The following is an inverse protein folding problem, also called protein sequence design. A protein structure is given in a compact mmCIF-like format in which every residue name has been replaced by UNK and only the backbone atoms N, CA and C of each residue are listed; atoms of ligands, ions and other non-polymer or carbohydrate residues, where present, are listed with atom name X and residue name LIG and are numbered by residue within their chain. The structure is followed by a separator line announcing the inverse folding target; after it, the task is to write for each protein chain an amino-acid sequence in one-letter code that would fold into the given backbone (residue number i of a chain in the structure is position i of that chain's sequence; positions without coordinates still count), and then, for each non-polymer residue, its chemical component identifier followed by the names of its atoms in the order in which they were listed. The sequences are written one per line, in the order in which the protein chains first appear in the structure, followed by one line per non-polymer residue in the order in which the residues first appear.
data_IF_012898143412
#
_entry.id   IF_012898143412
#
_cell.length_a   1.000
_cell.length_b   1.000
_cell.length_c   1.000
_cell.angle_alpha   90.00
_cell.angle_beta   90.00
_cell.angle_gamma   90.00
#
_symmetry.space_group_name_H-M   'P 1'
#
loop_
_entity.id
_entity.type
_entity.pdbx_description
1 polymer ?
#
# COMPACT_ATOMS: atom_id res chain seq x y z
N UNK A 1 2.33 25.10 78.45
CA UNK A 1 2.89 26.21 77.26
C UNK A 1 3.64 26.48 76.41
N UNK A 2 3.09 26.33 75.18
CA UNK A 2 3.89 27.06 74.19
C UNK A 2 2.75 27.15 72.72
N UNK A 3 2.55 28.69 72.43
CA UNK A 3 1.36 28.88 71.73
C UNK A 3 1.84 28.53 70.46
N UNK A 4 0.92 27.84 69.84
CA UNK A 4 0.77 27.79 68.33
C UNK A 4 0.16 29.12 67.58
N UNK A 5 1.25 29.34 66.96
CA UNK A 5 0.45 30.44 65.83
C UNK A 5 0.24 29.91 64.42
N UNK A 6 -1.09 29.73 64.08
CA UNK A 6 -1.57 29.56 63.06
C UNK A 6 -1.23 30.79 61.59
N UNK A 7 -0.44 30.54 61.45
CA UNK A 7 -0.28 31.51 59.66
C UNK A 7 -1.54 30.88 58.95
N UNK A 8 -2.72 32.28 58.52
CA UNK A 8 -3.88 31.70 57.29
C UNK A 8 -2.62 32.85 56.17
N UNK A 9 -2.56 31.81 55.55
CA UNK A 9 -2.29 32.37 53.95
C UNK A 9 -3.44 32.77 53.45
N UNK A 10 -4.10 33.91 52.99
CA UNK A 10 -5.17 33.90 52.08
C UNK A 10 -4.36 33.70 50.64
N UNK A 11 -5.26 33.07 50.28
CA UNK A 11 -5.15 33.01 48.20
C UNK A 11 -6.00 33.62 47.85
N UNK A 12 -5.58 34.64 47.73
CA UNK A 12 -6.69 35.27 46.26
C UNK A 12 -6.42 34.78 44.72
N UNK A 13 -7.70 34.06 45.12
CA UNK A 13 -7.87 33.18 43.18
C UNK A 13 -8.51 34.18 42.81
N UNK A 14 -8.23 35.06 42.08
CA UNK A 14 -8.39 35.85 40.78
C UNK A 14 -8.82 34.44 39.91
N UNK A 15 -10.31 35.05 39.49
CA UNK A 15 -11.20 34.96 38.48
C UNK A 15 -10.77 35.68 37.06
N UNK A 16 -9.77 34.78 36.70
CA UNK A 16 -9.54 35.33 35.02
C UNK A 16 -11.43 34.91 34.29
N UNK A 17 -12.15 35.70 34.22
CA UNK A 17 -13.04 35.80 33.27
C UNK A 17 -12.42 35.83 32.03
N UNK A 18 -12.51 34.26 31.24
CA UNK A 18 -12.32 34.90 29.75
C UNK A 18 -14.01 35.07 28.95
N UNK A 19 -14.31 36.12 28.82
CA UNK A 19 -15.08 36.13 27.84
C UNK A 19 -14.75 35.90 26.68
N UNK A 20 -15.72 34.79 26.27
CA UNK A 20 -15.45 33.93 24.99
C UNK A 20 -16.39 34.55 24.03
N UNK A 21 -15.99 35.45 23.07
CA UNK A 21 -16.39 36.30 22.38
C UNK A 21 -16.73 35.59 20.77
N UNK A 22 -18.03 35.48 20.86
CA UNK A 22 -18.90 34.84 19.89
C UNK A 22 -18.42 35.62 18.69
N UNK A 23 -16.98 34.95 17.89
CA UNK A 23 -17.22 35.70 16.42
C UNK A 23 -18.18 35.43 15.46
N UNK A 24 -19.02 36.07 15.05
CA UNK A 24 -20.35 35.90 14.55
C UNK A 24 -19.66 35.23 12.91
N UNK A 25 -19.82 34.62 12.69
CA UNK A 25 -19.71 34.23 11.47
C UNK A 25 -20.51 35.10 10.15
N UNK A 26 -19.60 36.64 9.73
CA UNK A 26 -20.13 36.83 8.80
C UNK A 26 -20.49 36.28 7.24
N UNK A 27 -21.81 35.98 7.01
CA UNK A 27 -22.12 35.25 5.86
C UNK A 27 -21.26 36.12 4.82
N UNK A 28 -20.19 35.32 4.22
CA UNK A 28 -19.48 36.32 2.55
C UNK A 28 -20.44 35.97 1.99
N UNK A 29 -21.45 36.49 1.17
CA UNK A 29 -22.06 36.99 0.31
C UNK A 29 -21.26 36.74 -1.37
N UNK A 30 -21.11 35.59 -1.67
CA UNK A 30 -20.05 35.54 -3.05
C UNK A 30 -20.97 36.19 -4.03
N UNK A 31 -21.20 37.67 -4.57
CA UNK A 31 -21.60 38.13 -5.54
C UNK A 31 -21.35 37.47 -7.25
N UNK A 32 -22.11 36.79 -7.16
CA UNK A 32 -22.24 35.72 -8.93
C UNK A 32 -22.60 36.72 -9.48
N UNK A 33 -21.42 36.88 -9.96
CA UNK A 33 -21.54 38.14 -11.51
C UNK A 33 -22.41 36.99 -12.29
N UNK A 34 -23.61 37.60 -12.66
CA UNK A 34 -25.23 37.21 -13.74
C UNK A 34 -24.54 37.28 -14.68
N UNK A 35 -23.87 36.64 -15.45
CA UNK A 35 -23.07 36.88 -16.95
C UNK A 35 -23.55 35.51 -17.58
N UNK A 36 -24.82 35.73 -18.35
CA UNK A 36 -26.33 34.49 -19.27
C UNK A 36 -25.34 33.27 -18.94
N UNK A 37 -26.35 32.48 -18.35
CA UNK A 37 -26.00 31.36 -18.26
C UNK A 37 -26.78 30.43 -19.71
N UNK A 38 -25.90 29.69 -20.67
CA UNK A 38 -26.49 29.62 -21.83
C UNK A 38 -28.02 28.36 -21.11
N UNK A 39 -28.81 28.33 -22.03
CA UNK A 39 -30.22 27.63 -21.85
C UNK A 39 -29.81 26.18 -22.35
N UNK A 40 -29.45 25.33 -21.54
CA UNK A 40 -29.60 23.87 -22.13
C UNK A 40 -30.80 23.63 -22.12
N UNK A 41 -30.89 23.48 -23.72
CA UNK A 41 -31.91 22.52 -24.17
C UNK A 41 -32.44 21.35 -23.50
N UNK A 42 -32.76 20.96 -22.64
CA UNK A 42 -33.08 19.76 -22.19
C UNK A 42 -33.50 18.12 -23.12
N UNK A 43 -33.70 18.36 -24.28
CA UNK A 43 -34.24 17.64 -25.50
C UNK A 43 -33.19 17.18 -26.76
N UNK A 44 -32.14 17.21 -26.31
CA UNK A 44 -31.24 16.70 -27.39
C UNK A 44 -30.30 15.77 -27.44
N UNK A 45 -30.34 14.50 -27.33
CA UNK A 45 -29.61 13.61 -26.54
C UNK A 45 -28.34 13.97 -26.87
N UNK A 46 -27.06 14.29 -25.77
CA UNK A 46 -25.61 14.39 -25.70
C UNK A 46 -25.46 12.90 -27.02
N UNK A 47 -25.10 13.07 -28.05
CA UNK A 47 -24.23 12.13 -29.05
C UNK A 47 -22.96 13.00 -28.49
N UNK A 48 -21.95 11.76 -27.95
CA UNK A 48 -20.58 11.26 -27.63
C UNK A 48 -20.09 11.52 -28.76
N UNK A 49 -19.54 11.90 -29.44
CA UNK A 49 -18.73 12.09 -31.00
C UNK A 49 -17.53 11.87 -30.24
N UNK A 50 -17.03 10.54 -30.42
CA UNK A 50 -15.51 10.12 -30.57
C UNK A 50 -14.94 11.30 -30.82
N UNK A 51 -14.37 12.25 -30.20
CA UNK A 51 -12.98 13.36 -30.87
C UNK A 51 -11.97 12.15 -31.17
N UNK A 52 -11.48 12.29 -32.28
CA UNK A 52 -10.53 12.42 -33.08
C UNK A 52 -9.44 12.71 -32.61
N UNK A 53 -9.10 12.35 -31.05
CA UNK A 53 -8.03 13.04 -30.86
C UNK A 53 -6.61 12.24 -31.74
N UNK A 54 -6.25 12.98 -32.99
CA UNK A 54 -5.18 12.71 -33.75
C UNK A 54 -3.81 12.94 -33.06
N UNK A 55 -3.29 12.53 -32.23
CA UNK A 55 -2.09 13.21 -31.54
C UNK A 55 -2.00 12.90 -30.48
N UNK A 56 -2.30 11.57 -29.72
CA UNK A 56 -1.23 11.28 -28.60
C UNK A 56 -0.05 10.82 -28.88
N UNK A 57 0.80 11.34 -28.62
CA UNK A 57 2.09 10.78 -29.00
C UNK A 57 1.57 9.40 -27.87
N UNK A 58 1.48 8.52 -28.20
CA UNK A 58 1.38 7.28 -27.38
C UNK A 58 2.80 7.05 -26.19
N UNK A 59 3.38 7.36 -25.22
CA UNK A 59 4.16 6.95 -24.50
C UNK A 59 4.25 5.73 -24.29
N UNK A 60 5.10 4.77 -24.88
CA UNK A 60 4.79 3.16 -24.81
C UNK A 60 4.84 2.60 -23.64
N UNK A 61 3.82 2.34 -22.64
CA UNK A 61 3.61 1.50 -21.78
C UNK A 61 4.39 0.38 -21.55
N UNK A 62 5.57 0.50 -20.63
CA UNK A 62 6.19 -0.65 -20.17
C UNK A 62 7.62 -0.18 -20.75
N UNK A 63 8.03 1.07 -21.23
CA UNK A 63 9.55 1.08 -21.55
C UNK A 63 10.60 0.64 -20.55
N UNK A 64 10.17 0.97 -19.46
CA UNK A 64 11.05 0.93 -18.18
C UNK A 64 11.24 -1.11 -17.59
N UNK A 65 11.64 -1.16 -17.25
CA UNK A 65 12.28 -2.83 -16.62
C UNK A 65 11.31 -3.29 -15.51
N UNK A 66 10.89 -4.21 -15.12
CA UNK A 66 10.24 -4.40 -14.33
C UNK A 66 11.19 -5.56 -12.77
N UNK A 67 11.49 -4.74 -11.82
CA UNK A 67 11.97 -5.87 -10.71
C UNK A 67 10.97 -5.83 -9.58
N UNK A 68 11.54 -7.10 -8.74
CA UNK A 68 10.40 -7.47 -7.83
C UNK A 68 11.69 -8.05 -6.69
N UNK A 69 11.61 -7.76 -5.62
CA UNK A 69 11.78 -8.83 -4.42
C UNK A 69 10.61 -9.33 -3.80
N UNK A 70 10.42 -10.33 -3.58
CA UNK A 70 10.01 -11.70 -3.16
C UNK A 70 10.61 -12.37 -2.20
N UNK A 71 9.65 -12.28 -1.24
CA UNK A 71 10.27 -13.13 0.03
C UNK A 71 9.30 -14.05 0.75
N UNK A 72 9.56 -15.67 1.14
CA UNK A 72 9.02 -16.46 1.86
C UNK A 72 9.45 -16.58 3.21
N UNK A 73 8.93 -16.72 4.18
CA UNK A 73 9.23 -17.11 5.43
C UNK A 73 8.52 -18.43 5.91
N UNK A 74 8.89 -19.63 5.76
CA UNK A 74 8.29 -20.43 6.79
C UNK A 74 9.15 -20.94 8.41
N UNK A 75 10.32 -20.43 8.46
CA UNK A 75 11.52 -21.13 9.59
C UNK A 75 12.18 -20.32 10.23
N UNK A 76 11.74 -20.22 11.53
CA UNK A 76 11.94 -19.19 12.49
C UNK A 76 12.84 -20.07 13.86
N UNK A 77 14.18 -18.97 14.10
CA UNK A 77 15.62 -19.89 14.60
C UNK A 77 14.52 -19.54 16.04
N UNK A 78 13.70 -18.58 15.95
CA UNK A 78 13.31 -18.77 17.84
C UNK A 78 12.06 -20.01 17.67
N UNK A 79 12.27 -20.77 18.65
CA UNK A 79 11.33 -21.95 18.88
C UNK A 79 10.23 -21.31 19.53
N UNK A 80 10.09 -20.23 20.03
CA UNK A 80 9.01 -19.68 20.71
C UNK A 80 7.97 -18.53 19.44
N UNK A 81 8.50 -18.80 18.18
CA UNK A 81 7.53 -18.03 17.27
C UNK A 81 7.07 -19.30 16.36
N UNK A 82 5.82 -19.63 16.32
CA UNK A 82 5.67 -20.42 15.37
C UNK A 82 6.12 -20.48 13.89
N UNK A 83 6.18 -21.95 12.96
CA UNK A 83 6.62 -22.91 11.98
C UNK A 83 5.28 -22.02 10.86
N UNK A 84 5.82 -21.95 10.04
CA UNK A 84 4.57 -21.52 8.72
C UNK A 84 5.06 -23.15 7.87
N UNK A 85 3.97 -22.84 6.72
CA UNK A 85 4.15 -24.60 5.75
C UNK A 85 4.04 -23.59 5.02
N UNK A 86 3.36 -22.87 4.41
CA UNK A 86 2.86 -22.19 3.08
C UNK A 86 3.60 -21.09 2.07
N UNK A 87 4.28 -20.29 3.11
CA UNK A 87 4.89 -18.86 2.78
C UNK A 87 5.66 -18.43 1.19
N UNK A 88 6.74 -20.27 1.66
CA UNK A 88 7.62 -20.14 0.75
C UNK A 88 7.20 -20.57 -0.83
N UNK A 89 5.84 -21.95 -0.41
CA UNK A 89 5.44 -22.05 -1.57
C UNK A 89 4.60 -21.28 -2.53
N UNK A 90 3.84 -20.58 -1.59
CA UNK A 90 2.92 -19.64 -2.15
C UNK A 90 3.69 -18.64 -2.99
N UNK A 91 4.97 -17.87 -2.38
CA UNK A 91 5.73 -17.00 -2.58
C UNK A 91 6.64 -17.86 -3.94
N UNK A 92 7.23 -19.19 -3.65
CA UNK A 92 7.65 -19.33 -5.50
C UNK A 92 6.43 -19.86 -6.77
N UNK A 93 5.19 -20.02 -6.07
CA UNK A 93 4.15 -20.01 -7.09
C UNK A 93 4.10 -18.48 -8.00
N UNK A 94 3.77 -17.44 -6.69
CA UNK A 94 3.79 -16.00 -7.19
C UNK A 94 5.07 -15.67 -8.42
N UNK A 95 6.39 -16.01 -7.96
CA UNK A 95 7.80 -15.78 -9.10
C UNK A 95 7.20 -16.47 -10.02
N UNK A 96 7.01 -17.70 -9.78
CA UNK A 96 6.60 -18.49 -11.42
C UNK A 96 5.72 -17.78 -12.08
N UNK A 97 4.42 -17.88 -12.15
CA UNK A 97 3.58 -16.63 -12.37
C UNK A 97 4.40 -15.59 -12.94
N UNK A 98 5.13 -14.64 -12.22
CA UNK A 98 5.50 -13.41 -12.66
C UNK A 98 6.61 -13.50 -13.77
N UNK A 99 7.54 -14.60 -13.83
CA UNK A 99 8.50 -14.52 -14.40
C UNK A 99 8.26 -15.58 -15.68
N UNK A 100 7.09 -15.84 -15.76
CA UNK A 100 6.94 -17.16 -16.84
C UNK A 100 5.54 -16.40 -17.96
N UNK A 101 4.79 -15.60 -17.37
CA UNK A 101 3.53 -14.99 -17.67
C UNK A 101 3.52 -13.62 -17.72
N UNK A 102 4.25 -12.85 -17.27
CA UNK A 102 4.25 -11.30 -17.21
C UNK A 102 6.20 -10.43 -17.10
N UNK A 103 5.77 -9.21 -17.77
CA UNK A 103 7.33 -8.61 -18.14
C UNK A 103 8.34 -8.92 -17.04
N UNK A 104 8.61 -9.78 -16.13
CA UNK A 104 9.59 -9.52 -15.13
C UNK A 104 10.66 -10.75 -15.54
N UNK A 105 11.53 -10.35 -16.45
CA UNK A 105 12.79 -11.25 -15.97
C UNK A 105 13.38 -11.63 -14.85
N UNK A 106 14.07 -12.91 -15.03
CA UNK A 106 14.29 -13.52 -13.71
C UNK A 106 15.47 -13.05 -13.13
N UNK A 107 16.56 -12.60 -14.28
CA UNK A 107 17.29 -11.77 -13.13
C UNK A 107 17.30 -10.76 -12.59
N UNK A 108 16.37 -9.75 -13.25
CA UNK A 108 15.65 -8.77 -12.39
C UNK A 108 14.18 -8.70 -11.17
N UNK A 109 14.32 -10.30 -10.79
CA UNK A 109 13.63 -10.51 -9.63
C UNK A 109 14.62 -11.39 -8.55
N UNK A 110 14.59 -11.07 -7.48
CA UNK A 110 15.54 -11.68 -6.06
C UNK A 110 14.28 -12.67 -5.30
N UNK A 111 14.40 -13.86 -5.28
CA UNK A 111 13.53 -14.66 -4.32
C UNK A 111 14.22 -15.08 -3.19
N UNK A 112 13.80 -14.34 -1.88
CA UNK A 112 14.33 -14.72 -0.73
C UNK A 112 13.51 -15.94 0.27
N UNK A 113 14.38 -17.12 0.45
CA UNK A 113 13.58 -17.98 1.64
C UNK A 113 13.62 -18.23 3.11
N UNK A 114 13.38 -18.21 3.60
CA UNK A 114 13.63 -17.64 5.26
C UNK A 114 14.92 -16.60 5.44
N UNK A 115 14.41 -15.22 4.82
CA UNK A 115 15.21 -14.39 5.22
C UNK A 115 15.52 -14.08 6.41
N UNK A 116 16.73 -13.39 6.80
CA UNK A 116 16.70 -12.41 7.94
C UNK A 116 16.67 -11.83 7.68
N UNK A 117 16.77 -10.31 9.01
CA UNK A 117 16.46 -9.01 8.57
C UNK A 117 17.86 -8.35 7.78
N UNK A 118 19.06 -9.12 7.89
CA UNK A 118 19.86 -8.91 7.07
C UNK A 118 19.79 -9.00 5.80
N UNK A 119 19.15 -9.84 5.31
CA UNK A 119 18.83 -10.19 3.73
C UNK A 119 17.99 -9.32 3.48
N UNK A 120 16.68 -9.07 3.91
CA UNK A 120 15.42 -7.78 3.69
C UNK A 120 16.39 -6.91 3.15
N UNK A 121 17.36 -6.47 4.61
CA UNK A 121 18.18 -4.63 4.27
C UNK A 121 19.38 -5.03 2.99
N UNK A 122 19.81 -6.13 2.77
CA UNK A 122 20.39 -5.66 1.64
C UNK A 122 20.05 -5.84 0.56
N UNK A 123 19.19 -6.60 0.23
CA UNK A 123 18.25 -6.96 -0.96
C UNK A 123 17.46 -5.82 -1.36
N UNK A 124 17.32 -4.53 -0.25
CA UNK A 124 16.37 -3.34 -0.49
C UNK A 124 17.21 -2.13 -0.94
N UNK A 125 18.61 -2.20 0.04
CA UNK A 125 19.96 -1.60 -0.59
C UNK A 125 20.06 -1.83 -1.83
N UNK A 126 20.33 -2.81 -2.27
CA UNK A 126 20.64 -3.32 -3.47
C UNK A 126 19.47 -2.94 -4.94
N UNK A 127 18.09 -3.00 -4.26
CA UNK A 127 17.15 -1.92 -5.20
C UNK A 127 17.28 -0.90 -5.36
N UNK A 128 17.20 -0.22 -4.21
CA UNK A 128 17.96 1.50 -4.47
C UNK A 128 18.48 2.22 -5.00
N UNK A 129 20.11 0.88 -5.85
CA UNK A 129 21.15 1.35 -6.31
C UNK A 129 20.73 0.77 -7.71
N UNK A 130 20.15 0.15 -8.02
CA UNK A 130 19.51 -0.35 -9.09
C UNK A 130 17.99 0.14 -10.26
N UNK A 131 17.28 -0.20 -9.46
CA UNK A 131 16.07 0.67 -9.82
C UNK A 131 16.21 2.14 -10.01
N UNK A 132 15.37 2.73 -11.55
CA UNK A 132 15.79 3.87 -11.85
C UNK A 132 14.38 4.39 -11.87
N UNK A 133 14.53 5.56 -11.95
CA UNK A 133 12.91 6.40 -12.24
C UNK A 133 12.23 5.87 -13.36
N UNK A 134 12.68 5.39 -14.29
CA UNK A 134 11.56 4.68 -15.24
C UNK A 134 11.12 3.33 -15.14
N UNK A 135 11.68 2.71 -14.40
CA UNK A 135 11.59 1.33 -14.04
C UNK A 135 10.38 1.02 -12.70
N UNK A 136 9.75 -0.15 -12.82
CA UNK A 136 8.96 -0.29 -12.08
C UNK A 136 9.42 -1.37 -11.01
N UNK A 137 8.56 -1.17 -9.66
CA UNK A 137 9.39 -2.42 -8.17
C UNK A 137 7.81 -2.95 -7.67
N UNK A 138 8.47 -4.39 -7.62
CA UNK A 138 7.24 -5.03 -6.42
C UNK A 138 7.95 -5.40 -5.65
N UNK A 139 7.40 -5.29 -4.31
CA UNK A 139 7.66 -6.40 -3.21
C UNK A 139 6.63 -7.00 -3.06
N UNK A 140 6.74 -8.63 -2.46
CA UNK A 140 6.20 -9.27 -2.15
C UNK A 140 6.49 -10.05 -0.61
N UNK A 141 5.45 -10.39 0.29
CA UNK A 141 5.98 -10.90 1.66
C UNK A 141 5.52 -11.58 1.99
N UNK A 142 5.27 -12.75 2.46
CA UNK A 142 4.78 -13.69 2.95
C UNK A 142 5.18 -14.24 4.11
N UNK A 143 4.61 -14.04 5.67
CA UNK A 143 5.34 -14.60 6.52
C UNK A 143 4.71 -14.01 7.99
N UNK A 144 5.05 -14.53 9.14
CA UNK A 144 4.34 -13.67 10.30
C UNK A 144 4.84 -12.15 10.43
N UNK A 145 3.94 -11.63 11.01
CA UNK A 145 3.84 -10.10 11.05
C UNK A 145 3.34 -9.49 12.30
N UNK A 146 3.53 -8.51 12.98
CA UNK A 146 3.06 -8.10 14.25
C UNK A 146 2.80 -6.50 14.24
N UNK A 147 1.64 -6.42 14.50
CA UNK A 147 0.98 -5.02 15.22
C UNK A 147 0.87 -4.68 16.35
N UNK A 148 2.05 -3.77 16.73
CA UNK A 148 1.87 -3.12 18.34
C UNK A 148 0.81 -2.21 18.34
N UNK A 149 -0.20 -2.30 18.70
CA UNK A 149 -1.61 -1.33 19.23
C UNK A 149 -0.97 -0.47 20.08
N UNK A 150 0.07 -0.12 20.69
CA UNK A 150 0.32 0.74 21.76
C UNK A 150 0.78 2.00 20.99
N UNK A 151 1.91 1.56 20.27
CA UNK A 151 3.12 2.61 19.50
C UNK A 151 2.50 2.53 17.89
N UNK A 152 0.81 1.57 17.56
CA UNK A 152 0.64 1.67 16.32
C UNK A 152 1.91 1.58 14.89
N UNK A 153 3.13 0.56 15.59
CA UNK A 153 4.02 0.28 14.80
C UNK A 153 3.45 -0.98 14.10
N UNK A 154 3.90 -1.65 13.16
CA UNK A 154 3.70 -2.63 12.29
C UNK A 154 4.96 -3.33 11.95
N UNK A 155 5.44 -4.35 11.79
CA UNK A 155 6.50 -4.92 12.00
C UNK A 155 6.31 -6.48 11.14
N UNK A 156 7.13 -6.79 10.45
CA UNK A 156 7.53 -8.43 9.59
C UNK A 156 8.23 -8.89 10.31
N UNK A 157 8.42 -9.91 10.72
CA UNK A 157 9.37 -10.98 11.29
C UNK A 157 9.86 -11.56 10.42
N UNK A 158 11.08 -11.62 10.52
CA UNK A 158 12.60 -11.94 9.52
C UNK A 158 12.38 -13.34 10.44
N UNK A 159 13.36 -14.28 9.46
CA UNK A 159 13.57 -15.71 10.12
C UNK A 159 14.47 -16.02 11.25
N UNK A 160 15.58 -14.49 11.38
CA UNK A 160 16.15 -14.66 12.72
C UNK A 160 15.54 -13.45 14.09
N UNK A 161 14.15 -13.14 13.53
CA UNK A 161 13.20 -12.45 14.89
C UNK A 161 13.86 -12.93 16.15
N UNK A 162 13.32 -12.84 17.23
CA UNK A 162 12.96 -13.05 18.60
C UNK A 162 11.81 -12.44 18.49
N UNK A 163 11.36 -13.34 19.55
CA UNK A 163 9.69 -12.85 20.52
C UNK A 163 9.67 -11.73 20.99
N UNK A 164 10.65 -11.81 22.20
CA UNK A 164 10.94 -11.29 23.05
C UNK A 164 11.76 -9.85 23.06
N UNK A 165 11.92 -10.07 21.79
CA UNK A 165 12.81 -8.63 21.52
C UNK A 165 12.47 -8.46 20.29
N UNK A 166 12.53 -7.28 19.84
CA UNK A 166 12.15 -6.32 18.73
C UNK A 166 13.56 -6.13 17.90
N UNK A 167 14.84 -6.52 18.11
CA UNK A 167 16.04 -6.45 17.79
C UNK A 167 15.76 -7.35 16.48
N UNK A 168 16.18 -7.74 15.30
CA UNK A 168 15.91 -7.88 14.31
C UNK A 168 14.68 -8.30 13.63
N UNK A 169 13.86 -6.70 13.91
CA UNK A 169 12.08 -7.37 13.42
C UNK A 169 12.24 -5.84 12.21
N UNK A 170 12.15 -6.46 11.42
CA UNK A 170 11.47 -5.68 10.32
C UNK A 170 10.34 -4.48 10.60
N UNK A 171 10.97 -2.88 10.50
CA UNK A 171 9.68 -1.80 10.95
C UNK A 171 9.15 -1.57 9.34
N UNK A 172 7.57 -1.34 9.53
CA UNK A 172 7.18 -0.92 8.33
C UNK A 172 7.42 0.73 7.97
N UNK A 173 8.38 1.34 8.86
CA UNK A 173 8.25 3.11 8.89
C UNK A 173 10.05 2.74 8.04
N UNK A 174 10.86 1.94 8.48
CA UNK A 174 12.28 1.60 7.61
C UNK A 174 11.70 0.74 6.20
N UNK A 175 10.48 0.37 6.15
CA UNK A 175 10.12 -0.14 4.65
C UNK A 175 9.58 1.02 3.98
N UNK A 176 8.94 2.23 4.68
CA UNK A 176 8.59 3.20 3.42
C UNK A 176 10.29 4.15 3.44
N UNK A 177 10.82 3.85 4.18
CA UNK A 177 12.19 4.74 3.98
C UNK A 177 12.82 3.85 2.68
N UNK A 178 13.00 2.30 2.79
CA UNK A 178 13.44 2.04 1.36
C UNK A 178 13.21 2.54 0.40
N UNK A 179 11.38 2.18 0.35
CA UNK A 179 10.25 2.59 -0.38
C UNK A 179 10.20 4.63 -1.16
N UNK A 180 10.97 4.96 -0.83
CA UNK A 180 11.66 6.42 -0.83
C UNK A 180 12.64 6.43 -1.48
N UNK A 181 13.81 5.52 -1.13
CA UNK A 181 15.38 5.50 -1.78
C UNK A 181 15.16 4.96 -2.87
N UNK A 182 14.08 3.91 -3.23
CA UNK A 182 13.72 3.05 -4.34
C UNK A 182 12.99 4.04 -5.60
N UNK A 183 13.83 4.71 -5.93
CA UNK A 183 13.00 5.55 -6.91
C UNK A 183 12.34 4.91 -8.36
N UNK A 184 11.35 4.56 -8.31
CA UNK A 184 10.80 3.87 -9.54
C UNK A 184 9.87 4.56 -9.90
N UNK A 185 9.58 4.08 -11.24
CA UNK A 185 8.25 5.28 -11.65
C UNK A 185 6.97 4.52 -10.77
N UNK A 186 7.10 2.85 -10.45
CA UNK A 186 5.66 2.45 -10.20
C UNK A 186 6.55 1.58 -8.82
N UNK A 187 5.74 1.52 -7.91
CA UNK A 187 5.96 0.42 -6.97
C UNK A 187 4.48 -0.21 -6.45
N UNK A 188 4.92 -1.37 -6.33
CA UNK A 188 3.60 -2.10 -5.66
C UNK A 188 4.30 -2.97 -4.35
N UNK A 189 3.30 -3.32 -3.66
CA UNK A 189 3.90 -3.98 -2.22
C UNK A 189 2.78 -4.56 -1.91
N UNK A 190 2.90 -6.53 -1.67
CA UNK A 190 1.61 -6.90 -1.79
C UNK A 190 2.54 -7.54 -0.32
N UNK A 191 1.80 -7.75 0.64
CA UNK A 191 2.13 -8.18 1.92
C UNK A 191 0.94 -9.52 2.66
N UNK A 192 0.86 -10.98 2.23
CA UNK A 192 0.40 -11.84 3.00
C UNK A 192 0.76 -11.81 4.75
N UNK A 193 0.79 -10.76 5.69
CA UNK A 193 0.96 -10.86 6.92
C UNK A 193 0.00 -9.80 7.57
N UNK A 194 -0.31 -10.34 8.89
CA UNK A 194 -0.74 -9.72 10.10
C UNK A 194 -0.81 -7.70 10.08
N UNK A 195 -0.59 -7.59 9.46
CA UNK A 195 -0.05 -5.63 9.80
C UNK A 195 -0.81 -4.62 8.56
N UNK A 196 -1.64 -4.87 7.80
CA UNK A 196 -1.82 -4.31 6.80
C UNK A 196 -2.29 -2.95 7.12
N UNK A 197 -2.87 -2.68 8.12
CA UNK A 197 -3.89 -1.23 8.47
C UNK A 197 -2.80 0.33 8.75
N UNK A 198 -1.41 0.00 9.12
CA UNK A 198 -0.28 0.97 8.90
C UNK A 198 0.64 1.45 7.69
N UNK A 199 0.45 0.84 6.69
CA UNK A 199 0.75 0.97 5.39
C UNK A 199 -0.13 1.88 4.24
N UNK A 200 -1.22 2.29 4.99
CA UNK A 200 -1.79 3.22 4.00
C UNK A 200 -2.05 4.20 4.60
N UNK A 201 -2.39 5.19 3.59
CA UNK A 201 -2.73 7.04 3.43
C UNK A 201 -4.32 7.09 3.98
N UNK A 202 -4.80 6.12 2.95
CA UNK A 202 -6.49 6.48 2.95
C UNK A 202 -6.79 4.95 2.33
N UNK A 203 -8.18 4.77 2.29
CA UNK A 203 -8.69 3.90 1.53
C UNK A 203 -8.86 4.08 0.48
N UNK A 204 -8.60 3.75 -0.69
CA UNK A 204 -9.16 3.89 -1.82
C UNK A 204 -10.09 3.95 -2.42
N UNK A 205 -11.08 4.96 -2.73
CA UNK A 205 -12.22 4.46 -3.65
C UNK A 205 -11.77 3.85 -4.83
N UNK A 206 -12.63 2.87 -5.07
CA UNK A 206 -12.55 2.50 -6.48
C UNK A 206 -13.27 3.22 -7.83
N UNK A 207 -12.24 3.33 -8.79
CA UNK A 207 -12.92 3.98 -9.78
C UNK A 207 -12.53 2.77 -11.19
N UNK A 208 -14.07 3.05 -11.99
CA UNK A 208 -14.06 2.19 -12.58
C UNK A 208 -12.40 2.37 -14.09
N UNK A 209 -12.07 1.39 -14.26
CA UNK A 209 -10.76 1.85 -14.57
C UNK A 209 -10.46 1.21 -16.53
N UNK A 210 -11.41 1.50 -17.48
CA UNK A 210 -11.64 0.89 -18.76
C UNK A 210 -10.62 2.28 -19.59
N UNK A 211 -10.74 3.00 -19.27
CA UNK A 211 -10.23 4.65 -19.89
C UNK A 211 -8.77 4.79 -19.96
N UNK A 212 -7.88 4.46 -19.03
CA UNK A 212 -6.68 5.01 -18.31
C UNK A 212 -5.94 4.08 -18.02
N UNK A 213 -5.63 3.16 -18.78
CA UNK A 213 -4.10 2.29 -18.29
C UNK A 213 -3.05 3.72 -19.30
N UNK A 214 -2.42 3.99 -20.05
CA UNK A 214 -1.85 4.79 -19.98
C UNK A 214 -1.56 5.66 -19.21
N UNK A 215 -2.67 6.65 -18.54
CA UNK A 215 -2.86 7.88 -17.97
C UNK A 215 -2.32 7.31 -16.13
N UNK A 216 -2.56 6.01 -15.94
CA UNK A 216 -2.29 5.56 -14.39
C UNK A 216 -0.41 5.22 -14.98
N UNK A 217 -0.72 4.18 -15.89
CA UNK A 217 1.20 4.22 -16.07
C UNK A 217 1.99 5.80 -16.02
N UNK A 218 1.24 6.93 -16.77
CA UNK A 218 2.14 8.31 -16.92
C UNK A 218 2.53 8.72 -15.55
N UNK A 219 1.80 8.31 -13.79
CA UNK A 219 2.05 9.03 -13.04
C UNK A 219 2.46 8.28 -12.11
N UNK A 220 3.59 8.60 -11.19
CA UNK A 220 4.54 8.20 -10.07
C UNK A 220 3.18 7.26 -8.88
N UNK A 221 3.76 5.69 -8.74
CA UNK A 221 2.14 5.60 -8.28
C UNK A 221 3.37 4.67 -7.18
N UNK A 222 2.51 4.45 -6.26
CA UNK A 222 2.92 3.69 -4.47
C UNK A 222 1.43 3.48 -3.91
N UNK A 223 1.44 1.78 -4.49
CA UNK A 223 0.66 1.50 -3.82
C UNK A 223 0.69 -0.37 -3.12
N UNK A 224 -0.43 -0.71 -2.18
CA UNK A 224 -0.13 -1.65 -1.77
C UNK A 224 -1.57 -2.48 -1.61
N UNK A 225 -1.24 -4.14 -1.44
CA UNK A 225 -2.26 -4.87 -1.86
C UNK A 225 -1.88 -5.65 -0.22
N UNK A 226 -3.05 -5.92 0.97
CA UNK A 226 -2.77 -6.34 2.20
C UNK A 226 -3.85 -7.34 2.22
N UNK A 227 -3.43 -8.93 2.41
CA UNK A 227 -4.57 -9.92 2.89
C UNK A 227 -5.32 -9.66 4.16
N UNK A 228 -5.04 -8.72 5.18
CA UNK A 228 -5.46 -8.69 6.33
C UNK A 228 -5.73 -7.50 6.72
N UNK A 229 -6.17 -7.13 7.87
CA UNK A 229 -6.00 -5.55 8.21
C UNK A 229 -4.86 -5.55 9.66
N UNK A 230 -5.43 -6.50 11.02
CA UNK A 230 -4.86 -6.35 12.22
C UNK A 230 -5.36 -8.02 13.01
N UNK A 231 -5.97 -8.98 12.38
CA UNK A 231 -6.26 -9.94 12.35
C UNK A 231 -5.03 -10.83 11.86
N UNK A 232 -4.92 -12.47 12.65
CA UNK A 232 -3.99 -13.15 12.23
C UNK A 232 -4.71 -13.85 10.72
N UNK A 233 -3.64 -13.93 10.06
CA UNK A 233 -3.49 -14.32 8.46
C UNK A 233 -3.04 -16.25 9.01
N UNK A 234 -4.22 -16.90 8.28
CA UNK A 234 -4.12 -18.21 8.14
C UNK A 234 -2.90 -19.03 6.97
N UNK A 235 -2.50 -20.00 7.76
CA UNK A 235 -1.05 -20.29 6.80
C UNK A 235 -1.31 -20.31 5.74
N UNK A 236 -2.05 -21.03 5.20
CA UNK A 236 -3.26 -21.59 3.97
C UNK A 236 -3.90 -20.22 3.81
N UNK A 237 -2.98 -19.27 2.72
CA UNK A 237 -3.49 -17.70 2.33
C UNK A 237 -4.60 -17.99 1.10
N UNK A 238 -6.07 -17.73 1.51
CA UNK A 238 -7.13 -17.62 0.41
C UNK A 238 -6.66 -16.51 0.02
N UNK A 239 -6.07 -15.34 0.26
CA UNK A 239 -5.54 -14.13 -0.81
C UNK A 239 -4.86 -14.31 -2.09
N UNK A 240 -3.46 -14.47 -1.46
CA UNK A 240 -2.64 -15.68 -2.48
C UNK A 240 -3.29 -16.31 -3.08
N UNK A 241 -3.98 -17.39 -2.60
CA UNK A 241 -4.75 -18.25 -3.65
C UNK A 241 -5.58 -17.23 -5.02
N UNK A 242 -6.44 -16.68 -4.36
CA UNK A 242 -6.99 -16.44 -5.48
C UNK A 242 -6.61 -15.04 -6.53
N UNK A 243 -5.69 -14.19 -5.72
CA UNK A 243 -4.89 -13.65 -6.57
C UNK A 243 -3.68 -13.96 -7.99
N UNK A 244 -3.29 -15.14 -7.31
CA UNK A 244 -2.28 -16.07 -8.74
C UNK A 244 -3.42 -16.73 -9.48
N UNK A 245 -4.32 -16.92 -9.05
CA UNK A 245 -5.58 -17.66 -10.22
C UNK A 245 -5.67 -17.05 -10.84
N UNK A 246 -6.02 -15.15 -10.33
CA UNK A 246 -6.67 -14.18 -11.59
C UNK A 246 -5.69 -13.56 -12.50
N UNK A 247 -4.00 -13.56 -11.79
CA UNK A 247 -3.29 -13.80 -12.75
C UNK A 247 -2.74 -14.53 -13.74
N UNK A 248 -2.93 -15.75 -13.33
CA UNK A 248 -2.84 -17.19 -14.02
C UNK A 248 -3.56 -16.74 -15.40
N UNK A 249 -5.20 -16.66 -15.01
CA UNK A 249 -6.10 -16.33 -16.20
C UNK A 249 -6.37 -15.42 -16.76
N UNK A 250 -5.17 -14.22 -16.87
CA UNK A 250 -5.27 -13.28 -17.02
C UNK A 250 -4.95 -13.25 -18.63
N UNK A 251 -5.84 -12.39 -19.47
CA UNK A 251 -5.65 -12.82 -21.13
C UNK A 251 -5.39 -11.29 -21.54
N UNK A 252 -5.77 -10.27 -21.02
CA UNK A 252 -5.22 -8.70 -20.97
C UNK A 252 -4.00 -8.60 -21.22
N UNK A 253 -3.79 -7.58 -22.21
CA UNK A 253 -2.33 -7.67 -22.09
C UNK A 253 -1.82 -6.17 -20.94
N UNK A 254 -2.52 -5.64 -20.38
CA UNK A 254 -2.76 -4.45 -19.54
C UNK A 254 -3.49 -4.92 -18.58
N UNK A 255 -2.73 -5.18 -17.32
CA UNK A 255 -3.41 -5.42 -15.99
C UNK A 255 -3.23 -4.53 -14.95
N UNK A 256 -3.73 -3.51 -14.49
CA UNK A 256 -3.83 -2.52 -13.39
C UNK A 256 -4.19 -3.44 -11.94
N UNK A 257 -3.28 -3.09 -10.85
CA UNK A 257 -3.19 -3.42 -9.58
C UNK A 257 -4.26 -3.28 -8.97
N UNK A 258 -5.37 -1.87 -9.04
CA UNK A 258 -6.41 -2.19 -8.44
C UNK A 258 -7.38 -3.13 -9.60
N UNK A 259 -7.43 -3.26 -10.72
CA UNK A 259 -7.98 -3.86 -11.79
C UNK A 259 -7.85 -5.38 -11.03
N UNK A 260 -6.54 -6.24 -11.06
CA UNK A 260 -6.28 -7.27 -10.20
C UNK A 260 -7.12 -7.33 -8.60
N UNK A 261 -6.52 -6.65 -8.18
CA UNK A 261 -7.50 -6.47 -6.93
C UNK A 261 -8.70 -6.76 -6.60
N UNK A 262 -9.55 -6.05 -7.26
CA UNK A 262 -11.43 -5.67 -7.40
C UNK A 262 -11.11 -7.34 -8.14
N UNK A 263 -10.83 -7.94 -8.68
CA UNK A 263 -11.05 -8.84 -9.04
C UNK A 263 -10.92 -10.19 -8.12
N UNK A 264 -10.21 -10.23 -7.32
CA UNK A 264 -10.58 -11.03 -6.60
C UNK A 264 -10.88 -10.95 -4.72
N UNK A 265 -11.01 -9.60 -4.93
CA UNK A 265 -11.10 -9.31 -2.92
C UNK A 265 -12.54 -9.98 -2.59
N UNK A 266 -13.40 -10.06 -3.62
CA UNK A 266 -14.95 -10.88 -2.79
C UNK A 266 -14.53 -12.39 -2.92
N UNK A 267 -14.08 -12.93 -3.73
CA UNK A 267 -13.37 -14.22 -3.42
C UNK A 267 -12.73 -14.51 -2.27
N UNK A 268 -11.96 -13.44 -1.77
CA UNK A 268 -11.06 -13.81 -0.44
C UNK A 268 -12.17 -13.46 0.66
N UNK A 269 -12.49 -12.64 0.78
CA UNK A 269 -13.61 -12.51 1.83
C UNK A 269 -14.89 -13.42 1.98
N UNK A 270 -15.37 -14.10 1.01
CA UNK A 270 -16.48 -15.19 0.81
C UNK A 270 -15.90 -16.24 1.20
N UNK A 271 -13.97 -16.62 1.59
CA UNK A 271 -13.68 -17.56 1.39
C UNK A 271 -12.70 -17.69 2.56
N UNK A 272 -12.86 -16.62 3.71
CA UNK A 272 -11.98 -16.66 4.46
C UNK A 272 -12.01 -15.25 5.82
N UNK A 273 -11.88 -15.52 6.39
CA UNK A 273 -11.81 -14.67 7.86
C UNK A 273 -11.43 -13.01 7.48
N UNK A 274 -10.67 -13.01 6.83
CA UNK A 274 -9.34 -11.80 6.22
C UNK A 274 -10.53 -10.52 5.49
N UNK A 275 -9.87 -9.74 5.49
CA UNK A 275 -10.86 -8.43 4.39
C UNK A 275 -9.79 -7.99 4.03
N UNK A 276 -9.24 -8.40 2.74
CA UNK A 276 -8.12 -7.52 2.07
C UNK A 276 -8.09 -5.96 1.73
N UNK A 277 -7.07 -5.27 1.81
CA UNK A 277 -7.39 -4.25 1.49
C UNK A 277 -6.25 -3.62 -0.04
N UNK A 278 -6.48 -2.80 0.18
CA UNK A 278 -5.88 -1.68 -1.47
C UNK A 278 -5.77 -0.46 -1.13
N UNK A 279 -4.63 0.22 -1.54
CA UNK A 279 -4.95 1.53 -1.21
C UNK A 279 -3.15 2.25 -1.38
N UNK A 280 -2.96 3.48 -0.83
CA UNK A 280 -1.83 4.02 -1.42
C UNK A 280 -1.04 3.86 -0.25
N UNK A 281 0.34 3.69 -0.45
CA UNK A 281 1.44 3.86 0.56
C UNK A 281 1.51 5.51 1.13
N UNK A 282 1.58 5.36 2.40
CA UNK A 282 1.55 6.75 3.00
C UNK A 282 3.15 7.13 2.78
N UNK A 283 3.30 8.34 2.77
CA UNK A 283 4.40 9.37 2.65
C UNK A 283 5.24 8.78 1.86
N UNK A 284 5.09 8.06 0.71
CA UNK A 284 6.30 7.73 -0.37
C UNK A 284 6.30 8.16 -1.28
N UNK A 285 5.46 9.15 -1.71
CA UNK A 285 5.09 10.08 -2.95
C UNK A 285 4.40 9.66 -4.39
N UNK A 286 3.07 8.74 -3.45
CA UNK A 286 2.21 8.53 -4.79
C UNK A 286 1.71 9.69 -5.23
N UNK A 287 1.43 9.89 -6.96
CA UNK A 287 1.01 11.09 -7.61
C UNK A 287 -0.30 10.43 -8.24
N UNK A 288 -0.78 8.76 -7.62
CA UNK A 288 -2.61 8.75 -8.48
C UNK A 288 -2.49 7.72 -9.44
N UNK A 289 -0.85 7.33 -9.62
CA UNK A 289 -1.10 6.28 -10.75
C UNK A 289 -1.28 4.78 -10.35
N UNK A 290 -1.15 3.72 -11.23
CA UNK A 290 -1.19 2.41 -10.72
C UNK A 290 -0.38 1.87 -11.26
N UNK A 291 -0.02 0.91 -10.72
CA UNK A 291 1.32 -0.01 -11.21
C UNK A 291 0.37 -0.99 -12.34
N UNK A 292 0.87 -1.41 -12.90
CA UNK A 292 0.73 -2.14 -14.42
C UNK A 292 1.06 -3.40 -14.78
N UNK A 293 0.62 -5.00 -14.48
CA UNK A 293 1.24 -5.84 -14.85
C UNK A 293 1.08 -6.14 -16.91
N UNK A 294 2.31 -6.36 -17.27
CA UNK A 294 1.71 -6.13 -18.62
C UNK A 294 2.37 -7.87 -19.24
N UNK A 295 1.57 -8.18 -19.75
CA UNK A 295 1.12 -9.74 -20.31
C UNK A 295 2.66 -10.16 -21.40
N UNK A 296 3.53 -10.79 -20.90
CA UNK A 296 4.35 -11.15 -22.36
C UNK A 296 3.87 -11.76 -23.84
#
# INVERSE_FOLDING_TARGET
MKKLILVIILCLSQVMNISAQVVSSGKASILINNKQRPEINQNKPIVFEPNNITGSSEVPVGTGKYFALIIGINNYTDPMINQLDYCIRDAESFYNTLTSRYTFEKENVKFLKNATNSDIVSALDYFAKTVRPTDNFLIFYAGHGYWNNKSEIGFWIPSDAQKNSTLNWFRNSALRDYLREVNSKQTLLITDACFGGSIFKSRAAFMDATVAVNKLYELPSRKAMTSGTLTEVPDQSAFLKYMIERLDKNSDKYLSSEQLFSSFRIAVINNSNVIPQFGEIKDVGDEGGDFIFILK
#
